data_IF_994661869982
#
_entry.id   IF_994661869982
#
_cell.length_a   1.000
_cell.length_b   1.000
_cell.length_c   1.000
_cell.angle_alpha   90.00
_cell.angle_beta   90.00
_cell.angle_gamma   90.00
#
_symmetry.space_group_name_H-M   'P 1'
#
loop_
_entity.id
_entity.type
_entity.pdbx_description
1 polymer ?
#
# COMPACT_ATOMS: atom_id res chain seq x y z
N UNK A 1 10.54 -16.09 -18.67
CA UNK A 1 8.86 -16.25 -18.07
C UNK A 1 9.02 -14.57 -17.52
N UNK A 2 7.47 -14.05 -17.65
CA UNK A 2 7.07 -13.10 -16.91
C UNK A 2 6.64 -12.78 -15.55
N UNK A 3 7.70 -12.31 -14.68
CA UNK A 3 7.49 -12.52 -13.17
C UNK A 3 5.73 -11.01 -12.80
N UNK A 4 4.84 -11.82 -12.75
CA UNK A 4 3.34 -11.04 -12.21
C UNK A 4 3.53 -10.52 -10.47
N UNK A 5 2.92 -9.85 -10.47
CA UNK A 5 2.24 -9.23 -9.35
C UNK A 5 1.64 -9.81 -8.34
N UNK A 6 1.07 -10.89 -8.30
CA UNK A 6 0.56 -12.11 -7.06
C UNK A 6 1.40 -12.84 -7.06
N UNK A 7 2.81 -12.77 -7.63
CA UNK A 7 3.78 -13.81 -7.23
C UNK A 7 4.88 -13.42 -6.35
N UNK A 8 4.58 -11.63 -5.97
CA UNK A 8 5.18 -10.97 -5.30
C UNK A 8 4.33 -10.61 -3.94
N UNK A 9 3.13 -9.76 -4.13
CA UNK A 9 2.37 -9.49 -3.53
C UNK A 9 2.56 -10.18 -1.70
N UNK A 10 2.09 -9.51 -0.77
CA UNK A 10 1.56 -9.55 0.43
C UNK A 10 0.32 -9.81 0.59
N UNK A 11 -0.22 -11.05 0.37
CA UNK A 11 -1.80 -11.11 0.54
C UNK A 11 -2.37 -11.06 1.62
N UNK A 12 -3.65 -10.94 2.01
CA UNK A 12 -4.59 -10.50 2.96
C UNK A 12 -4.07 -9.42 3.65
N UNK A 13 -4.58 -8.11 2.93
CA UNK A 13 -3.98 -6.85 3.78
C UNK A 13 -4.93 -6.69 4.71
N UNK A 14 -4.66 -6.10 5.70
CA UNK A 14 -5.21 -5.92 7.08
C UNK A 14 -5.98 -4.08 6.33
N UNK A 15 -7.12 -4.47 6.97
CA UNK A 15 -8.24 -3.33 7.11
C UNK A 15 -8.46 -2.89 8.03
N UNK A 16 -8.57 -1.48 8.41
CA UNK A 16 -9.50 -0.94 9.30
C UNK A 16 -10.85 0.16 8.50
N UNK A 17 -11.69 0.53 9.12
CA UNK A 17 -12.91 1.47 8.85
C UNK A 17 -12.50 2.87 8.84
N UNK A 18 -12.52 3.51 8.01
CA UNK A 18 -12.92 4.69 7.93
C UNK A 18 -13.09 5.65 9.00
N UNK A 19 -14.37 5.23 9.88
CA UNK A 19 -14.47 5.80 11.14
C UNK A 19 -13.39 5.29 12.23
N UNK A 20 -12.60 4.71 12.22
CA UNK A 20 -11.80 4.35 13.78
C UNK A 20 -10.85 5.40 13.68
N UNK A 21 -10.48 5.22 14.97
CA UNK A 21 -9.28 6.71 15.28
C UNK A 21 -8.40 5.82 14.56
N UNK A 22 -7.37 7.17 14.42
CA UNK A 22 -5.95 6.72 14.29
C UNK A 22 -4.88 6.36 15.45
N UNK A 23 -5.92 6.27 16.50
CA UNK A 23 -4.72 6.05 17.41
C UNK A 23 -4.94 4.05 17.37
N UNK A 24 -6.39 3.49 16.98
CA UNK A 24 -6.68 1.75 16.90
C UNK A 24 -5.76 1.73 15.61
N UNK A 25 -5.78 2.58 14.94
CA UNK A 25 -4.86 2.18 13.37
C UNK A 25 -3.14 2.13 13.92
N UNK A 26 -2.84 2.76 14.56
CA UNK A 26 -1.28 2.99 15.06
C UNK A 26 -1.44 1.32 15.91
N UNK A 27 -2.30 1.27 16.51
CA UNK A 27 -2.34 -0.09 17.75
C UNK A 27 -1.95 -1.41 16.40
N UNK A 28 -3.31 -1.28 15.49
CA UNK A 28 -3.68 -2.77 14.43
C UNK A 28 -1.36 -2.71 13.96
N UNK A 29 -1.35 -1.82 13.58
CA UNK A 29 0.16 -1.55 13.03
C UNK A 29 1.62 -2.39 13.70
N UNK A 30 1.29 -1.99 14.54
CA UNK A 30 2.09 -2.40 16.09
C UNK A 30 1.79 -3.48 16.21
N UNK A 31 0.47 -3.68 16.45
CA UNK A 31 0.04 -5.56 16.96
C UNK A 31 0.47 -6.52 15.74
N UNK A 32 0.05 -6.38 14.20
CA UNK A 32 0.67 -6.83 13.34
C UNK A 32 1.85 -6.83 13.07
N UNK A 33 2.67 -5.95 13.06
CA UNK A 33 4.04 -5.64 12.48
C UNK A 33 3.56 -5.05 11.12
N UNK A 34 2.61 -4.37 10.60
CA UNK A 34 2.60 -3.47 9.34
C UNK A 34 2.80 -2.51 8.90
N UNK A 35 3.56 -1.88 8.20
CA UNK A 35 3.49 -0.20 7.67
C UNK A 35 2.27 0.25 7.15
N UNK A 36 1.03 -0.22 6.56
CA UNK A 36 0.43 0.34 6.07
C UNK A 36 -0.89 -0.71 6.35
N UNK A 37 -2.05 0.36 6.06
CA UNK A 37 -3.71 -0.47 6.13
C UNK A 37 -4.29 -0.24 5.13
N UNK A 38 -5.04 -0.75 4.91
CA UNK A 38 -6.36 -0.68 3.70
C UNK A 38 -7.68 0.27 4.47
N UNK A 39 -7.99 1.36 4.30
CA UNK A 39 -8.84 1.73 5.14
C UNK A 39 -10.67 1.71 4.04
N UNK A 40 -11.39 0.93 5.04
CA UNK A 40 -12.75 0.61 4.51
C UNK A 40 -13.82 1.92 4.30
N UNK A 41 -14.81 2.13 3.51
CA UNK A 41 -15.82 2.64 3.89
C UNK A 41 -16.79 2.27 4.44
N UNK A 42 -18.30 2.39 4.97
CA UNK A 42 -19.30 1.64 5.63
C UNK A 42 -20.05 0.41 4.82
N UNK A 43 -19.56 0.22 3.65
CA UNK A 43 -19.89 -0.75 2.24
C UNK A 43 -19.08 -1.58 2.64
N UNK A 44 -18.01 -1.40 3.28
CA UNK A 44 -16.28 -2.36 2.89
C UNK A 44 -15.64 -2.37 1.43
N UNK A 45 -16.17 -0.77 0.85
CA UNK A 45 -14.81 -0.65 -0.07
C UNK A 45 -13.52 -0.10 0.29
N UNK A 46 -12.44 -0.81 -0.20
CA UNK A 46 -11.21 0.29 -0.15
C UNK A 46 -11.23 1.62 -0.16
N UNK A 47 -11.33 2.20 0.35
CA UNK A 47 -10.95 3.62 0.09
C UNK A 47 -10.26 4.77 0.15
N UNK A 48 -9.10 4.25 0.74
CA UNK A 48 -7.75 5.20 1.11
C UNK A 48 -6.94 3.84 1.86
N UNK A 49 -5.50 4.63 2.24
CA UNK A 49 -4.69 3.27 3.04
C UNK A 49 -3.67 5.08 4.31
N UNK A 50 -3.85 4.24 4.91
CA UNK A 50 -2.33 4.94 6.06
C UNK A 50 -1.92 4.35 6.11
N UNK A 51 -0.63 4.66 6.18
CA UNK A 51 0.83 4.43 6.31
C UNK A 51 1.38 5.19 7.84
N UNK A 52 2.61 4.30 8.08
CA UNK A 52 3.36 5.30 9.23
C UNK A 52 3.80 6.75 8.68
N UNK A 53 4.13 6.96 7.70
CA UNK A 53 4.14 8.15 7.03
C UNK A 53 3.41 9.03 6.97
N UNK A 54 2.11 9.14 7.16
CA UNK A 54 0.88 9.72 7.15
C UNK A 54 0.87 9.87 8.63
N UNK A 55 1.33 8.87 10.04
CA UNK A 55 0.89 9.49 10.95
C UNK A 55 1.90 10.59 11.28
N UNK A 56 3.25 10.44 10.79
CA UNK A 56 4.28 11.09 11.08
C UNK A 56 3.93 12.69 10.66
N UNK A 57 3.56 12.29 9.27
CA UNK A 57 3.60 13.84 8.24
C UNK A 57 2.23 14.26 8.23
N UNK A 58 0.95 13.71 9.35
CA UNK A 58 -0.27 14.32 8.86
C UNK A 58 -0.59 14.38 10.81
N UNK A 59 -0.49 13.44 11.21
CA UNK A 59 -0.88 13.12 13.05
C UNK A 59 0.10 14.21 13.77
N UNK A 60 1.65 13.60 14.04
CA UNK A 60 2.37 13.81 15.07
C UNK A 60 3.10 15.15 14.70
N UNK A 61 3.07 15.94 13.49
CA UNK A 61 3.36 17.42 13.36
C UNK A 61 2.40 18.20 13.65
N UNK A 62 1.30 17.53 13.84
CA UNK A 62 0.24 18.68 13.76
C UNK A 62 -0.69 18.60 15.11
N UNK A 63 0.19 17.75 15.76
CA UNK A 63 -0.12 17.28 17.04
C UNK A 63 -1.94 17.05 17.12
N UNK A 64 -1.77 16.34 16.03
CA UNK A 64 -3.53 16.09 16.30
C UNK A 64 -4.14 14.58 16.97
N UNK A 65 -5.18 14.59 17.92
CA UNK A 65 -5.24 13.94 19.05
C UNK A 65 -5.94 12.79 18.30
N UNK A 66 -5.11 12.03 18.76
CA UNK A 66 -4.89 10.65 18.23
C UNK A 66 -5.78 9.17 18.50
N UNK A 67 -6.73 10.11 19.51
CA UNK A 67 -8.19 9.20 20.15
C UNK A 67 -9.47 9.66 19.35
N UNK A 68 -9.37 11.01 18.49
CA UNK A 68 -10.33 11.85 18.05
C UNK A 68 -10.47 11.68 16.52
N UNK A 69 -9.34 11.82 15.82
CA UNK A 69 -9.27 11.86 14.65
C UNK A 69 -9.27 10.88 13.82
N UNK A 70 -10.11 10.46 12.82
CA UNK A 70 -10.42 9.54 12.37
C UNK A 70 -9.46 8.85 11.16
N UNK A 71 -9.34 7.84 10.47
CA UNK A 71 -8.59 7.57 8.99
C UNK A 71 -8.85 7.97 8.11
N UNK A 72 -10.35 8.60 7.67
CA UNK A 72 -10.81 9.00 6.96
C UNK A 72 -10.35 10.64 6.72
N UNK A 73 -10.05 11.26 7.75
CA UNK A 73 -9.34 12.88 7.69
C UNK A 73 -7.78 12.69 7.46
N UNK A 74 -7.11 11.92 7.29
CA UNK A 74 -6.26 11.45 7.09
C UNK A 74 -5.46 10.68 6.03
N UNK A 75 -6.18 9.77 5.54
CA UNK A 75 -6.00 8.81 4.78
C UNK A 75 -5.31 9.35 3.65
N UNK A 76 -4.40 8.45 2.64
CA UNK A 76 -4.11 8.91 1.49
C UNK A 76 -5.00 8.39 0.49
N UNK A 77 -5.95 8.88 -0.53
CA UNK A 77 -6.78 8.91 -1.58
C UNK A 77 -6.28 9.26 -2.58
N UNK A 78 -7.20 9.08 -4.05
CA UNK A 78 -7.75 7.99 -4.00
C UNK A 78 -6.48 6.30 -3.83
N UNK A 79 -6.90 5.58 -4.03
CA UNK A 79 -6.12 4.27 -4.25
C UNK A 79 -5.73 4.13 -5.29
N UNK A 80 -4.62 3.98 -5.55
CA UNK A 80 -3.80 3.54 -7.14
C UNK A 80 -3.54 2.07 -6.78
N UNK A 81 -4.21 1.00 -7.80
CA UNK A 81 -4.54 -0.40 -7.86
C UNK A 81 -3.83 -1.20 -9.25
N UNK A 82 -3.62 -2.03 -9.02
CA UNK A 82 -3.31 -3.07 -9.69
C UNK A 82 -3.72 -4.64 -10.06
N UNK A 83 -3.63 -5.11 -11.32
CA UNK A 83 -4.35 -6.33 -11.31
C UNK A 83 -3.39 -7.29 -10.79
N UNK A 84 -3.69 -8.20 -10.27
CA UNK A 84 -3.09 -9.37 -10.06
C UNK A 84 -1.98 -10.18 -10.73
N UNK A 85 -2.53 -10.30 -12.27
CA UNK A 85 -2.11 -10.69 -13.44
C UNK A 85 -0.99 -9.54 -14.15
N UNK A 86 -1.06 -8.51 -13.93
CA UNK A 86 0.10 -7.34 -14.25
C UNK A 86 1.61 -7.91 -13.89
N UNK A 87 2.02 -7.40 -15.11
CA UNK A 87 3.83 -7.88 -14.67
C UNK A 87 4.17 -6.79 -13.37
N UNK A 88 5.89 -7.39 -13.14
CA UNK A 88 6.34 -6.51 -12.02
C UNK A 88 6.71 -5.61 -12.48
N UNK A 89 6.80 -5.62 -13.47
CA UNK A 89 7.56 -3.97 -14.49
C UNK A 89 6.63 -3.11 -14.54
N UNK A 90 5.24 -3.77 -15.08
CA UNK A 90 4.12 -2.60 -14.62
C UNK A 90 3.82 -1.90 -13.16
N UNK A 91 3.86 -2.79 -11.92
CA UNK A 91 3.90 -2.15 -10.81
C UNK A 91 5.08 -1.64 -10.37
N UNK A 92 6.17 -1.47 -10.96
CA UNK A 92 7.10 -0.34 -10.73
C UNK A 92 6.84 0.84 -11.40
N UNK A 93 6.61 0.85 -12.80
CA UNK A 93 5.95 2.01 -13.46
C UNK A 93 5.13 3.25 -12.69
N UNK A 94 4.15 2.22 -12.14
CA UNK A 94 3.02 2.58 -11.58
C UNK A 94 3.17 3.46 -10.43
N UNK A 95 3.89 2.76 -9.72
CA UNK A 95 4.62 3.60 -8.45
C UNK A 95 5.44 4.72 -8.91
N UNK A 96 6.22 4.55 -9.35
CA UNK A 96 6.89 5.80 -10.24
C UNK A 96 6.11 6.86 -10.57
N UNK A 97 5.16 6.91 -11.42
CA UNK A 97 4.46 7.59 -12.36
C UNK A 97 3.71 8.27 -11.28
N UNK A 98 2.67 7.17 -9.92
CA UNK A 98 2.02 8.54 -9.30
C UNK A 98 2.58 9.03 -8.00
N UNK A 99 4.14 8.49 -7.87
CA UNK A 99 4.83 8.81 -6.83
C UNK A 99 4.42 7.67 -5.61
N UNK A 100 3.93 6.68 -5.27
CA UNK A 100 3.46 6.22 -4.72
C UNK A 100 4.26 5.06 -4.32
N UNK A 101 4.26 4.11 -2.78
CA UNK A 101 5.16 2.99 -2.72
C UNK A 101 4.37 2.07 -2.09
N UNK A 102 2.93 1.94 -2.21
CA UNK A 102 1.82 1.11 -2.25
C UNK A 102 0.79 1.09 -3.42
N UNK A 103 0.63 -0.28 -3.60
CA UNK A 103 -0.12 -0.72 -4.82
C UNK A 103 -1.24 -1.64 -4.26
N UNK A 104 -2.37 -1.04 -4.38
CA UNK A 104 -4.09 -2.40 -4.16
C UNK A 104 -3.73 -3.22 -5.25
N UNK A 105 -3.09 -4.43 -4.79
CA UNK A 105 -3.63 -5.50 -5.68
C UNK A 105 -5.13 -6.20 -5.88
N UNK A 106 -5.76 -6.31 -7.18
CA UNK A 106 -7.14 -6.53 -7.17
C UNK A 106 -6.94 -7.62 -8.10
N UNK A 107 -8.38 -8.28 -8.15
CA UNK A 107 -8.30 -9.72 -8.93
C UNK A 107 -9.42 -8.40 -9.53
N UNK A 108 -9.48 -8.53 -11.12
CA UNK A 108 -9.85 -8.38 -12.05
C UNK A 108 -11.35 -9.45 -12.33
N UNK A 109 -11.20 -10.46 -12.44
CA UNK A 109 -11.66 -11.70 -12.57
C UNK A 109 -12.92 -12.21 -11.69
N UNK A 110 -12.95 -11.72 -11.08
CA UNK A 110 -14.05 -11.81 -9.32
C UNK A 110 -14.82 -11.01 -9.63
N UNK A 111 -15.88 -11.42 -9.57
CA UNK A 111 -17.24 -10.77 -9.16
C UNK A 111 -17.63 -9.72 -7.78
N UNK A 112 -16.32 -10.25 -7.24
CA UNK A 112 -16.48 -9.18 -6.21
C UNK A 112 -15.13 -8.29 -6.17
N UNK A 113 -15.34 -7.26 -7.30
CA UNK A 113 -14.13 -6.04 -7.84
C UNK A 113 -13.77 -5.79 -6.91
N UNK A 114 -13.99 -5.09 -5.79
CA UNK A 114 -13.64 -4.46 -4.91
C UNK A 114 -12.59 -4.96 -3.93
N UNK A 115 -12.98 -6.05 -3.73
CA UNK A 115 -11.85 -7.06 -2.80
C UNK A 115 -10.30 -6.86 -2.70
N UNK A 116 -9.80 -6.08 -2.07
CA UNK A 116 -8.26 -5.92 -1.79
C UNK A 116 -7.52 -7.54 -1.77
N UNK A 117 -6.90 -8.42 -2.66
CA UNK A 117 -6.10 -9.36 -2.47
C UNK A 117 -4.42 -9.41 -1.62
N UNK A 118 -4.19 -8.34 -2.06
CA UNK A 118 -2.86 -8.62 -1.73
C UNK A 118 -2.30 -6.79 -1.65
N UNK A 119 -1.40 -6.13 -0.94
CA UNK A 119 -0.76 -5.01 -1.56
C UNK A 119 0.81 -5.34 -1.86
N UNK A 120 1.27 -4.52 -2.77
CA UNK A 120 2.66 -4.36 -3.42
C UNK A 120 3.52 -3.67 -2.80
N UNK A 121 5.07 -3.66 -2.42
CA UNK A 121 5.72 -2.33 -2.05
C UNK A 121 6.85 -2.54 -3.33
N UNK A 122 7.95 -1.23 -2.99
CA UNK A 122 9.15 -1.60 -3.86
C UNK A 122 10.24 -3.06 -3.06
N UNK A 123 10.07 -3.25 -1.53
CA UNK A 123 10.87 -4.08 -1.04
C UNK A 123 9.96 -5.65 -1.66
N UNK A 124 8.78 -5.74 -1.59
CA UNK A 124 8.04 -7.08 -2.13
C UNK A 124 9.23 -7.47 -4.01
N UNK A 125 9.04 -6.43 -4.55
CA UNK A 125 10.10 -6.02 -5.65
C UNK A 125 11.56 -6.32 -5.77
N UNK A 126 12.29 -5.62 -4.47
CA UNK A 126 13.60 -5.78 -4.21
C UNK A 126 14.16 -7.26 -4.21
N UNK A 127 13.00 -8.35 -3.48
CA UNK A 127 13.41 -9.77 -2.62
C UNK A 127 13.65 -10.57 -3.98
N UNK A 128 13.02 -9.88 -4.36
CA UNK A 128 13.06 -10.78 -5.65
C UNK A 128 14.31 -10.64 -7.03
N UNK A 129 15.13 -11.66 -7.19
CA UNK A 129 16.27 -11.33 -7.36
C UNK A 129 16.37 -11.87 -8.65
N UNK A 130 15.40 -12.08 -9.54
CA UNK A 130 15.13 -13.07 -11.01
C UNK A 130 14.59 -11.60 -11.69
N UNK A 131 14.19 -10.37 -10.87
CA UNK A 131 13.18 -8.82 -11.18
C UNK A 131 14.43 -8.12 -11.17
N UNK A 132 15.56 -8.05 -10.10
CA UNK A 132 16.62 -7.28 -9.57
C UNK A 132 17.83 -7.09 -10.80
N UNK A 133 17.71 -8.64 -11.67
CA UNK A 133 19.28 -8.82 -12.53
C UNK A 133 19.13 -7.27 -13.58
N UNK A 134 18.26 -6.63 -13.78
CA UNK A 134 18.08 -6.33 -14.72
C UNK A 134 18.61 -4.92 -14.11
N UNK A 135 19.61 -4.03 -14.32
CA UNK A 135 19.88 -2.61 -13.77
C UNK A 135 19.48 -1.77 -14.14
N UNK A 136 18.60 -1.78 -14.98
CA UNK A 136 16.95 -0.63 -15.40
C UNK A 136 16.21 -0.95 -14.15
N UNK A 137 16.02 -1.74 -13.88
CA UNK A 137 14.85 -2.13 -12.82
C UNK A 137 15.26 -1.75 -11.72
N UNK A 138 16.45 -2.23 -11.26
CA UNK A 138 17.33 -1.84 -10.15
C UNK A 138 17.43 -0.44 -10.18
N UNK A 139 18.04 -0.15 -10.71
CA UNK A 139 17.81 1.73 -10.47
C UNK A 139 16.45 2.55 -10.04
N UNK A 140 15.00 1.46 -10.98
CA UNK A 140 14.38 2.65 -11.22
C UNK A 140 13.78 2.21 -9.43
N UNK A 141 13.95 0.83 -8.89
CA UNK A 141 13.58 0.62 -7.56
C UNK A 141 14.27 1.33 -6.70
N UNK A 142 15.77 2.20 -6.95
CA UNK A 142 16.56 2.64 -6.16
C UNK A 142 15.69 3.88 -5.87
N UNK A 143 15.16 4.65 -6.98
CA UNK A 143 14.71 5.81 -6.87
C UNK A 143 13.71 5.92 -6.48
N UNK A 144 12.53 4.79 -6.09
CA UNK A 144 11.78 4.65 -5.35
C UNK A 144 11.93 4.86 -3.86
N UNK A 145 13.07 3.92 -3.66
CA UNK A 145 13.37 3.64 -2.06
C UNK A 145 14.04 4.90 -1.26
N UNK A 146 14.79 5.75 -2.36
CA UNK A 146 15.41 7.04 -1.68
C UNK A 146 14.49 7.99 -1.11
N UNK A 147 13.05 7.69 -1.45
CA UNK A 147 12.00 8.07 -0.64
C UNK A 147 12.06 7.90 0.91
N UNK A 148 12.37 6.87 1.29
CA UNK A 148 12.05 5.90 2.25
C UNK A 148 13.12 6.60 3.43
N UNK A 149 14.22 7.32 3.03
CA UNK A 149 15.46 7.78 3.72
C UNK A 149 15.17 9.21 4.71
#
# INVERSE_FOLDING_TARGET
>A
MTIVVRDLMRKNPYTVAESASIQDTARIMNDKKVSSLVILDENNNPVGLVTERDLVRKVCINDLPTNRVTNKEIMSSPLITIDSESSASTATDLMLKNNVRHLLVINNESKDNNQPIGIITPLDLVKNEEYTRDEGRKDALEMILEYYI
#
